data_IF_707866994846
#
_entry.id   IF_707866994846
#
_cell.length_a   1.000
_cell.length_b   1.000
_cell.length_c   1.000
_cell.angle_alpha   90.00
_cell.angle_beta   90.00
_cell.angle_gamma   90.00
#
_symmetry.space_group_name_H-M   'P 1'
#
loop_
_entity.id
_entity.type
_entity.pdbx_description
1 polymer ?
#
# COMPACT_ATOMS: atom_id res chain seq x y z
N UNK A 1 16.84 14.13 12.27
CA UNK A 1 15.74 13.51 12.35
C UNK A 1 15.52 12.66 10.93
N UNK A 2 15.62 11.51 10.41
CA UNK A 2 15.37 10.56 9.62
C UNK A 2 13.46 10.62 9.78
N UNK A 3 12.99 10.53 8.82
CA UNK A 3 11.24 10.17 8.44
C UNK A 3 11.28 8.53 8.11
N UNK A 4 10.29 8.06 9.01
CA UNK A 4 9.88 7.02 8.19
C UNK A 4 8.60 6.33 7.60
N UNK A 5 9.29 6.36 6.58
CA UNK A 5 7.67 6.36 5.66
C UNK A 5 7.30 5.11 5.78
N UNK A 6 6.07 4.60 5.64
CA UNK A 6 4.87 3.64 5.58
C UNK A 6 4.06 3.07 4.22
N UNK A 7 4.26 1.95 4.07
CA UNK A 7 3.57 1.41 2.61
C UNK A 7 2.18 1.23 2.95
N UNK A 8 1.40 1.82 2.09
CA UNK A 8 -0.10 1.74 2.16
C UNK A 8 -0.71 1.61 0.33
N UNK A 9 -1.58 0.91 0.44
CA UNK A 9 -2.66 0.47 -0.90
C UNK A 9 -2.46 1.66 -1.89
N UNK A 10 -2.14 1.55 -2.77
CA UNK A 10 -2.30 3.23 -3.67
C UNK A 10 -4.30 3.53 -4.29
N UNK A 11 -4.73 2.91 -3.47
CA UNK A 11 -5.72 2.85 -4.01
C UNK A 11 -6.57 3.80 -2.09
N UNK A 12 -5.88 3.54 -1.31
CA UNK A 12 -6.56 3.79 0.10
C UNK A 12 -6.09 5.94 -0.12
N UNK A 13 -7.26 6.57 -0.15
CA UNK A 13 -7.55 7.95 -0.38
C UNK A 13 -6.90 8.45 0.69
N UNK A 14 -6.38 9.28 0.69
CA UNK A 14 -5.74 10.60 1.78
C UNK A 14 -6.60 10.83 2.76
N UNK A 15 -5.94 11.18 3.83
CA UNK A 15 -6.55 11.47 5.11
C UNK A 15 -7.49 9.85 5.44
N UNK A 16 -7.47 9.01 4.95
CA UNK A 16 -7.97 7.77 5.08
C UNK A 16 -7.25 7.16 6.46
N UNK A 17 -7.75 6.99 7.46
CA UNK A 17 -6.76 5.97 8.72
C UNK A 17 -6.90 4.43 8.13
N UNK A 18 -5.96 3.74 7.95
CA UNK A 18 -5.63 2.50 7.15
C UNK A 18 -4.58 1.61 7.86
N UNK A 19 -4.56 0.72 8.00
CA UNK A 19 -3.26 -0.57 8.71
C UNK A 19 -2.47 -0.84 7.35
N UNK A 20 -0.75 -0.25 7.63
CA UNK A 20 0.19 -0.27 6.84
C UNK A 20 0.68 -2.06 6.61
N UNK A 21 1.20 -1.75 5.80
CA UNK A 21 1.66 -3.44 5.54
C UNK A 21 2.62 -4.19 6.89
N UNK A 22 3.13 -3.44 7.58
CA UNK A 22 3.53 -3.58 8.16
C UNK A 22 2.86 -4.03 9.86
N UNK A 23 1.65 -3.71 9.38
CA UNK A 23 0.45 -3.84 10.53
C UNK A 23 0.17 -2.44 11.41
N UNK A 24 0.88 -1.17 11.25
CA UNK A 24 0.65 -0.31 11.97
C UNK A 24 -0.31 0.62 11.37
N UNK A 25 -1.45 1.00 12.69
CA UNK A 25 -2.61 1.73 12.11
C UNK A 25 -1.88 3.35 12.03
N UNK A 26 -2.20 3.93 10.64
CA UNK A 26 -1.47 5.25 9.99
C UNK A 26 -2.75 6.00 9.64
N UNK A 27 -2.86 7.27 9.89
CA UNK A 27 -3.68 8.25 8.77
C UNK A 27 -2.93 8.61 7.41
N UNK A 28 -3.67 8.02 6.49
CA UNK A 28 -2.66 8.43 4.80
C UNK A 28 -2.23 9.97 4.62
N UNK A 29 -1.08 10.41 4.34
CA UNK A 29 -0.92 11.73 4.25
C UNK A 29 0.45 11.80 2.91
N UNK A 30 -0.25 11.26 1.60
CA UNK A 30 0.29 11.24 0.66
C UNK A 30 1.00 13.12 0.66
N UNK A 31 0.28 13.79 0.68
CA UNK A 31 1.06 15.28 0.38
C UNK A 31 2.42 15.04 1.46
N UNK A 32 1.92 14.80 2.78
CA UNK A 32 2.95 15.24 3.52
C UNK A 32 4.19 14.07 2.92
N UNK A 33 3.97 12.84 3.17
CA UNK A 33 4.88 11.76 2.16
C UNK A 33 5.97 12.31 1.18
N UNK A 34 5.33 12.92 0.15
CA UNK A 34 5.54 13.64 -1.00
C UNK A 34 6.38 14.76 -0.94
N UNK A 35 6.29 15.84 -0.26
CA UNK A 35 7.37 16.62 0.68
C UNK A 35 8.54 16.03 1.59
N UNK A 36 8.17 14.91 1.98
CA UNK A 36 9.37 14.53 3.59
C UNK A 36 10.47 13.58 1.81
N UNK A 37 10.11 13.28 0.81
CA UNK A 37 10.25 12.72 -0.12
C UNK A 37 11.49 13.57 -1.19
N UNK A 38 10.74 15.00 -1.23
CA UNK A 38 11.46 15.65 -1.80
C UNK A 38 12.38 16.52 -1.28
N UNK A 39 12.34 16.64 0.13
CA UNK A 39 12.99 17.77 0.85
C UNK A 39 13.81 17.67 2.23
N UNK A 40 13.54 16.08 2.44
CA UNK A 40 14.11 15.46 4.14
C UNK A 40 15.00 14.30 3.75
N UNK A 41 15.40 14.02 4.65
CA UNK A 41 16.03 12.61 5.00
C UNK A 41 14.84 12.04 5.40
N UNK A 42 14.87 10.62 4.42
CA UNK A 42 13.79 9.51 4.94
C UNK A 42 14.00 8.35 4.53
N UNK A 43 13.59 7.15 4.98
CA UNK A 43 13.72 5.90 4.64
C UNK A 43 12.54 5.29 4.95
N UNK A 44 12.51 3.83 4.20
CA UNK A 44 11.14 3.05 4.21
C UNK A 44 11.24 2.41 5.09
N UNK A 45 9.70 2.22 5.89
CA UNK A 45 9.82 1.15 7.16
C UNK A 45 10.09 0.02 6.85
N UNK A 46 11.75 -0.95 7.49
CA UNK A 46 12.18 -1.94 6.90
C UNK A 46 11.01 -3.21 7.15
N UNK A 47 9.87 -3.02 7.64
CA UNK A 47 8.94 -4.05 7.97
C UNK A 47 8.05 -4.04 6.93
N UNK A 48 7.57 -2.86 6.56
CA UNK A 48 6.75 -2.59 5.08
C UNK A 48 7.75 -3.18 3.87
N UNK A 49 8.95 -2.74 3.80
CA UNK A 49 10.17 -3.38 2.98
C UNK A 49 9.99 -4.56 2.66
N UNK A 50 10.31 -5.08 3.78
CA UNK A 50 10.85 -6.78 3.64
C UNK A 50 9.71 -7.70 3.66
N UNK A 51 8.47 -7.20 3.65
CA UNK A 51 6.77 -7.72 3.71
C UNK A 51 6.74 -7.74 1.91
N UNK A 52 6.77 -6.30 1.23
CA UNK A 52 6.68 -6.24 -0.22
C UNK A 52 7.77 -6.84 -0.72
N UNK A 53 9.25 -7.61 -0.09
CA UNK A 53 9.55 -8.26 -1.01
C UNK A 53 9.25 -9.59 -0.95
N UNK A 54 8.88 -9.81 0.29
CA UNK A 54 8.24 -11.41 0.29
C UNK A 54 7.28 -12.08 -0.82
N UNK A 55 6.19 -10.81 -0.28
CA UNK A 55 5.11 -11.14 -1.33
C UNK A 55 5.29 -10.68 -2.99
N UNK A 56 6.05 -10.04 -3.56
CA UNK A 56 7.32 -9.70 -4.72
C UNK A 56 7.47 -11.72 -5.06
N UNK A 57 8.69 -12.01 -4.07
CA UNK A 57 9.19 -13.36 -4.13
C UNK A 57 7.61 -14.42 -4.36
N UNK A 58 6.72 -14.28 -3.63
CA UNK A 58 5.37 -15.04 -3.90
C UNK A 58 5.26 -15.77 -2.28
N UNK A 59 6.25 -15.40 -1.63
CA UNK A 59 6.33 -16.28 -0.06
C UNK A 59 4.88 -15.74 0.93
N UNK A 60 4.55 -14.66 0.81
CA UNK A 60 3.67 -13.73 1.43
C UNK A 60 2.56 -13.72 0.50
N UNK A 61 0.89 -13.96 1.12
CA UNK A 61 0.39 -13.19 0.54
C UNK A 61 0.28 -11.79 0.42
N UNK A 62 -0.75 -11.12 -1.07
CA UNK A 62 -0.87 -9.76 -0.85
C UNK A 62 -2.26 -9.40 -0.46
N UNK A 63 -1.55 -8.50 0.33
CA UNK A 63 -3.41 -8.20 1.20
C UNK A 63 -4.55 -7.56 0.02
N UNK A 64 -3.38 -6.61 -0.64
CA UNK A 64 -3.95 -6.23 -1.76
C UNK A 64 -3.89 -6.82 -2.75
N UNK A 65 -4.98 -7.93 -3.07
CA UNK A 65 -5.16 -8.39 -4.76
C UNK A 65 -5.27 -7.83 -5.41
N UNK A 66 -4.57 -7.74 -6.72
CA UNK A 66 -4.52 -7.09 -7.98
C UNK A 66 -5.94 -7.72 -8.29
N UNK A 67 -7.11 -6.71 -8.48
CA UNK A 67 -8.25 -7.06 -8.92
C UNK A 67 -8.29 -7.39 -10.27
N UNK A 68 -8.42 -8.65 -10.55
CA UNK A 68 -8.22 -9.68 -11.51
C UNK A 68 -8.55 -8.27 -12.73
N UNK A 69 -7.62 -8.20 -13.71
CA UNK A 69 -8.24 -7.61 -14.67
C UNK A 69 -9.19 -7.98 -15.79
N UNK A 70 -10.37 -7.09 -15.55
CA UNK A 70 -11.82 -7.47 -15.23
C UNK A 70 -11.99 -8.98 -17.01
N UNK A 71 -11.98 -10.05 -16.32
CA UNK A 71 -12.44 -10.81 -17.17
C UNK A 71 -13.88 -10.63 -17.27
N UNK A 72 -14.40 -10.17 -18.25
CA UNK A 72 -16.28 -9.84 -17.94
C UNK A 72 -16.78 -10.34 -17.87
N UNK A 73 -16.90 -9.86 -16.42
CA UNK A 73 -18.11 -10.75 -15.91
C UNK A 73 -19.38 -10.18 -16.35
N UNK A 74 -19.72 -11.18 -17.42
CA UNK A 74 -20.96 -11.00 -18.08
C UNK A 74 -21.95 -12.21 -17.35
N UNK A 75 -23.41 -11.05 -17.08
CA UNK A 75 -24.31 -11.19 -16.08
C UNK A 75 -24.87 -12.31 -16.70
N UNK A 76 -24.92 -13.51 -16.91
CA UNK A 76 -25.91 -14.67 -17.31
C UNK A 76 -27.55 -13.83 -17.65
N UNK A 77 -27.94 -14.15 -18.71
CA UNK A 77 -29.60 -13.26 -19.55
C UNK A 77 -30.18 -13.79 -18.53
N UNK A 78 -30.65 -13.03 -18.04
CA UNK A 78 -32.24 -12.85 -16.83
C UNK A 78 -33.21 -13.75 -17.91
N UNK A 79 -33.49 -15.34 -17.48
CA UNK A 79 -34.50 -15.75 -18.07
C UNK A 79 -35.78 -15.06 -18.35
#
# INVERSE_FOLDING_TARGET
MTNILHYIDDSTPDGTRTTTLCGSPLTADRAGAASIMATGSWTMCPLCELRRTLIGMGLEADPYPERPARRRWEQPPLF
#
